data_IF_619721199729
#
_entry.id   IF_619721199729
#
_cell.length_a   1.000
_cell.length_b   1.000
_cell.length_c   1.000
_cell.angle_alpha   90.00
_cell.angle_beta   90.00
_cell.angle_gamma   90.00
#
_symmetry.space_group_name_H-M   'P 1'
#
loop_
_entity.id
_entity.type
_entity.pdbx_description
1 polymer ?
#
# COMPACT_ATOMS: atom_id res chain seq x y z
N UNK A 1 -46.57 5.81 -35.59
CA UNK A 1 -47.20 7.00 -35.58
C UNK A 1 -47.02 7.59 -34.04
N UNK A 2 -45.83 8.42 -34.53
CA UNK A 2 -46.08 9.94 -33.37
C UNK A 2 -45.23 10.09 -32.55
N UNK A 3 -43.92 10.52 -31.83
CA UNK A 3 -43.32 11.41 -32.66
C UNK A 3 -42.19 11.74 -31.51
N UNK A 4 -41.24 11.94 -32.34
CA UNK A 4 -40.10 12.62 -31.45
C UNK A 4 -40.16 14.28 -31.16
N UNK A 5 -39.18 14.50 -30.17
CA UNK A 5 -39.28 15.71 -29.73
C UNK A 5 -37.69 15.99 -29.18
N UNK A 6 -36.87 15.85 -30.28
CA UNK A 6 -35.36 16.60 -29.54
C UNK A 6 -35.67 18.11 -29.21
N UNK A 7 -34.78 18.68 -28.10
CA UNK A 7 -34.47 19.52 -27.31
C UNK A 7 -33.16 20.06 -27.01
N UNK A 8 -32.43 20.52 -28.21
CA UNK A 8 -31.39 21.28 -28.62
C UNK A 8 -30.98 22.00 -27.48
N UNK A 9 -30.18 22.09 -26.51
CA UNK A 9 -29.62 22.89 -26.15
C UNK A 9 -28.25 23.73 -26.19
N UNK A 10 -27.97 25.31 -26.59
CA UNK A 10 -27.09 25.31 -27.30
C UNK A 10 -26.61 26.68 -25.85
N UNK A 11 -25.28 25.84 -25.45
CA UNK A 11 -24.38 26.86 -24.34
C UNK A 11 -23.73 27.04 -25.42
N UNK A 12 -23.42 28.29 -25.57
CA UNK A 12 -22.71 29.59 -26.16
C UNK A 12 -21.31 29.47 -24.99
N UNK A 13 -20.18 29.33 -25.40
CA UNK A 13 -18.40 29.69 -24.64
C UNK A 13 -18.23 30.81 -24.02
N UNK A 14 -18.03 30.99 -22.78
CA UNK A 14 -17.78 32.60 -22.90
C UNK A 14 -16.12 32.01 -22.35
N UNK A 15 -15.54 32.75 -23.02
CA UNK A 15 -13.47 32.32 -22.68
C UNK A 15 -13.40 33.57 -21.49
N UNK A 16 -13.27 33.40 -20.55
CA UNK A 16 -12.54 34.42 -19.40
C UNK A 16 -11.27 34.16 -19.62
N UNK A 17 -10.58 34.69 -20.61
CA UNK A 17 -8.46 34.98 -20.18
C UNK A 17 -8.29 36.37 -19.43
N UNK A 18 -7.79 35.66 -18.20
CA UNK A 18 -6.99 36.17 -16.80
C UNK A 18 -5.37 36.47 -17.39
N UNK A 19 -5.09 37.05 -17.98
CA UNK A 19 -3.79 38.23 -17.69
C UNK A 19 -3.15 38.47 -16.78
N UNK A 20 -1.89 38.12 -16.55
CA UNK A 20 -1.23 38.34 -15.29
C UNK A 20 -0.24 39.02 -15.78
N UNK A 21 -0.13 40.50 -15.38
CA UNK A 21 1.31 41.31 -16.26
C UNK A 21 2.37 41.35 -14.40
N UNK A 22 3.02 40.41 -15.24
CA UNK A 22 4.46 40.73 -13.79
C UNK A 22 4.86 41.94 -14.33
N UNK A 23 5.05 42.76 -13.47
CA UNK A 23 6.16 43.93 -13.42
C UNK A 23 7.90 43.20 -13.15
N UNK A 24 9.02 43.64 -13.44
CA UNK A 24 10.30 43.62 -13.00
C UNK A 24 10.48 43.85 -11.83
N UNK A 25 11.45 43.28 -10.84
CA UNK A 25 11.84 43.86 -9.54
C UNK A 25 13.07 44.62 -9.91
N UNK A 26 13.83 45.21 -10.03
CA UNK A 26 15.25 46.06 -10.18
C UNK A 26 16.30 45.52 -9.15
N UNK A 27 17.17 44.85 -9.61
CA UNK A 27 18.38 44.94 -8.33
C UNK A 27 18.88 46.10 -8.04
N UNK A 28 19.02 46.44 -6.83
CA UNK A 28 20.17 47.68 -6.62
C UNK A 28 20.45 46.72 -5.12
N UNK A 29 21.92 47.01 -5.22
CA UNK A 29 22.98 46.38 -4.52
C UNK A 29 23.42 47.70 -3.15
N UNK A 30 24.15 47.19 -2.70
CA UNK A 30 24.72 48.40 -1.49
C UNK A 30 25.54 47.37 -0.18
N UNK A 31 26.84 47.75 -0.19
CA UNK A 31 27.17 47.12 0.96
C UNK A 31 27.00 47.36 2.13
N UNK A 32 26.96 46.35 3.45
CA UNK A 32 27.20 46.74 4.64
C UNK A 32 27.85 45.64 5.76
N UNK A 33 29.11 45.89 6.08
CA UNK A 33 29.66 44.90 7.15
C UNK A 33 29.02 45.43 8.40
N UNK A 34 28.33 44.50 9.21
CA UNK A 34 28.47 44.61 10.53
C UNK A 34 28.82 42.95 11.20
N UNK A 35 29.72 42.87 11.75
CA UNK A 35 29.69 41.55 12.76
C UNK A 35 28.82 41.76 14.17
N UNK A 36 28.24 40.83 14.50
CA UNK A 36 27.55 40.22 15.58
C UNK A 36 26.61 38.73 15.24
N UNK A 37 27.74 38.33 16.03
CA UNK A 37 27.11 36.48 16.38
C UNK A 37 26.23 36.50 17.30
N UNK A 38 24.89 35.48 16.50
CA UNK A 38 23.98 35.11 17.64
C UNK A 38 23.81 33.32 16.57
N UNK A 39 23.92 32.48 17.86
CA UNK A 39 23.63 31.16 17.48
C UNK A 39 22.10 31.06 17.01
N UNK A 40 22.00 30.50 15.55
CA UNK A 40 20.42 30.13 15.74
C UNK A 40 20.57 28.86 15.52
N UNK A 41 19.36 27.95 15.38
CA UNK A 41 18.96 26.74 15.19
C UNK A 41 19.30 25.48 14.33
N UNK A 42 20.96 25.20 14.16
CA UNK A 42 21.22 23.97 13.11
C UNK A 42 20.08 22.86 13.19
N UNK A 43 19.58 22.92 13.92
CA UNK A 43 18.82 21.04 14.41
C UNK A 43 17.62 21.17 13.33
N UNK A 44 16.32 22.54 12.88
CA UNK A 44 15.26 22.46 12.10
C UNK A 44 15.27 22.00 11.20
N UNK A 45 16.46 23.00 10.40
CA UNK A 45 17.17 22.83 9.23
C UNK A 45 18.03 21.17 8.74
N UNK A 46 17.91 20.41 9.70
CA UNK A 46 18.83 19.42 9.03
C UNK A 46 17.85 18.14 8.68
N UNK A 47 16.65 18.35 9.66
CA UNK A 47 15.38 17.58 9.82
C UNK A 47 14.59 17.57 8.41
N UNK A 48 14.37 18.99 7.99
CA UNK A 48 13.36 19.50 6.58
C UNK A 48 14.40 18.75 5.70
N UNK A 49 15.60 18.70 5.43
CA UNK A 49 16.46 18.15 4.43
C UNK A 49 16.62 16.84 4.23
N UNK A 50 16.55 16.13 5.56
CA UNK A 50 15.85 14.47 5.29
C UNK A 50 15.10 13.94 4.65
N UNK A 51 13.77 14.49 5.15
CA UNK A 51 12.22 14.09 5.14
C UNK A 51 11.71 14.86 3.47
N UNK A 52 12.10 15.52 3.08
CA UNK A 52 11.09 16.40 2.53
C UNK A 52 9.95 17.10 2.53
N UNK A 53 9.42 16.14 3.61
CA UNK A 53 7.83 16.95 4.04
C UNK A 53 7.60 18.06 5.01
N UNK A 54 7.11 18.70 4.25
CA UNK A 54 6.94 20.01 5.07
C UNK A 54 6.18 19.53 6.58
N UNK A 55 6.89 20.34 7.56
CA UNK A 55 5.97 20.09 9.30
C UNK A 55 5.15 20.33 9.37
N UNK A 56 4.32 20.78 8.52
CA UNK A 56 2.97 20.73 7.81
C UNK A 56 1.98 19.62 7.58
N UNK A 57 2.64 18.92 6.69
CA UNK A 57 2.10 18.24 5.96
C UNK A 57 2.48 17.02 7.00
N UNK A 58 3.34 16.97 7.43
CA UNK A 58 3.55 15.71 8.62
C UNK A 58 2.70 15.77 9.83
N UNK A 59 2.60 16.47 9.96
CA UNK A 59 1.47 17.18 11.06
C UNK A 59 -0.22 16.87 11.01
N UNK A 60 -0.35 16.96 9.60
CA UNK A 60 -1.70 16.66 9.04
C UNK A 60 -2.08 15.50 8.83
N UNK A 61 -1.11 14.42 8.66
CA UNK A 61 -0.87 13.16 7.89
C UNK A 61 -1.19 12.46 9.67
N UNK A 62 -0.44 12.67 10.75
CA UNK A 62 -0.13 12.15 11.67
C UNK A 62 -1.34 12.47 12.71
N UNK A 63 -2.04 14.02 12.29
CA UNK A 63 -3.20 14.17 13.02
C UNK A 63 -4.22 12.87 12.20
N UNK A 64 -4.89 12.87 10.99
CA UNK A 64 -5.20 12.08 10.17
C UNK A 64 -4.83 10.79 10.63
N UNK A 65 -4.24 9.93 11.18
CA UNK A 65 -3.41 8.70 11.63
C UNK A 65 -4.41 8.50 12.83
N UNK A 66 -3.86 9.65 13.87
CA UNK A 66 -4.86 9.30 14.82
C UNK A 66 -6.17 9.10 14.74
N UNK A 67 -6.81 10.46 14.31
CA UNK A 67 -8.36 10.82 14.38
C UNK A 67 -8.92 9.17 13.46
N UNK A 68 -8.37 8.13 13.01
CA UNK A 68 -8.61 7.17 12.58
C UNK A 68 -8.56 5.86 13.67
N UNK A 69 -8.07 5.99 14.79
CA UNK A 69 -8.06 5.23 15.90
C UNK A 69 -9.04 4.07 15.56
N UNK A 70 -10.37 5.01 15.97
CA UNK A 70 -11.82 4.62 16.59
C UNK A 70 -12.31 3.80 15.22
N UNK A 71 -12.03 3.98 14.31
CA UNK A 71 -12.93 3.15 13.00
C UNK A 71 -11.85 1.87 12.97
N UNK A 72 -10.67 2.18 13.02
CA UNK A 72 -9.85 0.54 12.91
C UNK A 72 -10.22 -0.09 14.03
N UNK A 73 -10.66 0.37 15.12
CA UNK A 73 -11.04 -0.63 16.51
C UNK A 73 -12.24 -1.04 15.68
N UNK A 74 -13.26 -0.63 15.35
CA UNK A 74 -15.01 -0.99 14.70
C UNK A 74 -14.39 -1.69 13.46
N UNK A 75 -13.30 -1.62 12.49
CA UNK A 75 -13.42 -2.40 11.58
C UNK A 75 -12.31 -3.77 12.19
N UNK A 76 -11.84 -3.89 12.92
CA UNK A 76 -10.92 -4.84 13.67
C UNK A 76 -11.95 -6.07 14.35
N UNK A 77 -12.91 -5.61 14.86
CA UNK A 77 -13.80 -6.33 15.25
C UNK A 77 -15.28 -6.68 14.26
N UNK A 78 -15.11 -6.04 12.83
CA UNK A 78 -16.30 -6.30 12.27
C UNK A 78 -15.20 -7.37 11.44
N UNK A 79 -13.89 -7.09 10.93
CA UNK A 79 -13.24 -7.94 10.63
C UNK A 79 -13.39 -9.61 10.97
N UNK A 80 -12.85 -9.22 12.35
CA UNK A 80 -12.89 -10.83 13.83
C UNK A 80 -14.40 -11.29 13.13
N UNK A 81 -15.38 -11.00 12.93
CA UNK A 81 -17.00 -11.33 12.86
C UNK A 81 -17.19 -12.18 11.90
N UNK A 82 -16.13 -12.00 10.91
CA UNK A 82 -16.44 -13.35 9.00
C UNK A 82 -15.54 -14.27 9.58
N UNK A 83 -15.81 -15.11 8.76
CA UNK A 83 -15.56 -16.77 9.05
C UNK A 83 -14.13 -16.28 8.53
N UNK A 84 -12.84 -17.03 8.63
CA UNK A 84 -11.68 -17.12 8.29
C UNK A 84 -10.87 -18.38 7.26
N UNK A 85 -10.32 -17.83 6.51
CA UNK A 85 -9.42 -19.18 5.67
C UNK A 85 -8.27 -19.79 6.66
N UNK A 86 -7.37 -20.83 6.16
CA UNK A 86 -6.16 -20.86 6.92
C UNK A 86 -5.46 -19.89 6.46
N UNK A 87 -5.46 -18.77 6.13
CA UNK A 87 -4.75 -17.50 6.46
C UNK A 87 -4.71 -16.21 7.00
N UNK A 88 -6.27 -16.37 7.53
CA UNK A 88 -6.70 -15.25 8.33
C UNK A 88 -7.60 -14.49 8.01
N UNK A 89 -7.77 -14.57 6.65
CA UNK A 89 -8.81 -13.95 5.43
C UNK A 89 -10.08 -14.46 5.20
N UNK A 90 -11.38 -13.42 5.57
CA UNK A 90 -12.69 -14.03 5.13
C UNK A 90 -12.71 -15.15 4.20
N UNK A 91 -13.22 -16.21 4.37
CA UNK A 91 -13.80 -16.92 3.71
C UNK A 91 -15.21 -17.19 3.04
N UNK A 92 -15.81 -16.01 3.49
CA UNK A 92 -17.17 -15.91 2.92
C UNK A 92 -17.81 -14.26 3.88
N UNK A 93 -18.77 -13.89 3.31
CA UNK A 93 -19.63 -12.63 3.98
C UNK A 93 -20.96 -12.79 3.96
N UNK A 94 -21.11 -11.87 4.77
CA UNK A 94 -22.80 -11.71 4.50
C UNK A 94 -23.48 -10.93 3.01
N UNK A 95 -24.69 -12.00 3.12
CA UNK A 95 -25.60 -11.55 1.54
C UNK A 95 -25.42 -10.00 1.45
N UNK A 96 -25.52 -9.50 2.40
CA UNK A 96 -25.59 -7.83 2.40
C UNK A 96 -24.30 -7.05 2.51
N UNK A 97 -23.68 -7.91 2.83
CA UNK A 97 -22.35 -6.96 3.08
C UNK A 97 -21.15 -6.49 1.45
N UNK A 98 -21.26 -5.43 1.37
CA UNK A 98 -20.44 -4.79 0.12
C UNK A 98 -19.10 -4.03 -0.11
N UNK A 99 -18.30 -4.22 1.53
CA UNK A 99 -17.06 -3.89 1.60
C UNK A 99 -17.01 -3.12 2.92
N UNK A 100 -16.24 -2.46 2.97
CA UNK A 100 -15.93 -1.13 3.49
C UNK A 100 -14.69 -0.03 3.41
N UNK A 101 -14.76 1.10 3.92
CA UNK A 101 -13.52 2.06 3.46
C UNK A 101 -13.54 3.15 4.35
N UNK A 102 -12.84 3.76 5.07
CA UNK A 102 -12.44 4.90 5.53
C UNK A 102 -12.28 5.94 4.71
N UNK A 103 -13.54 7.14 5.16
CA UNK A 103 -13.54 8.43 4.51
C UNK A 103 -12.68 9.33 4.88
N UNK A 104 -12.77 10.60 4.62
CA UNK A 104 -12.21 11.53 4.39
C UNK A 104 -12.16 12.58 5.96
N UNK A 105 -13.38 12.28 6.66
CA UNK A 105 -13.46 12.16 8.06
C UNK A 105 -13.19 11.24 9.29
N UNK A 106 -12.57 10.30 8.46
CA UNK A 106 -12.29 9.29 9.26
C UNK A 106 -13.02 8.43 9.97
N UNK A 107 -13.82 7.93 9.28
CA UNK A 107 -15.33 7.27 9.36
C UNK A 107 -15.24 6.04 8.95
N UNK A 108 -15.28 4.98 9.48
CA UNK A 108 -15.56 3.78 8.78
C UNK A 108 -16.90 3.72 7.89
N UNK A 109 -17.16 3.45 6.48
CA UNK A 109 -18.09 3.43 6.15
C UNK A 109 -18.19 1.86 5.54
N UNK A 110 -19.48 1.64 6.26
CA UNK A 110 -19.64 0.06 5.57
C UNK A 110 -21.14 0.35 4.48
N UNK A 111 -20.36 -0.32 3.56
CA UNK A 111 -21.16 -0.51 2.31
C UNK A 111 -22.28 -1.51 1.72
N UNK A 112 -23.43 -1.51 2.01
CA UNK A 112 -24.37 -2.58 2.38
C UNK A 112 -24.84 -2.75 0.80
N UNK A 113 -25.75 -4.13 0.46
CA UNK A 113 -26.84 -4.06 -0.56
C UNK A 113 -28.54 -3.94 0.48
N UNK A 114 -29.22 -3.21 0.02
CA UNK A 114 -30.39 -3.08 0.24
C UNK A 114 -30.26 -2.83 1.94
N UNK A 115 -30.19 -1.80 2.45
CA UNK A 115 -29.60 -1.44 3.41
C UNK A 115 -31.02 -1.45 4.46
N UNK A 116 -31.45 -2.57 5.47
CA UNK A 116 -32.65 -1.98 6.55
C UNK A 116 -32.05 -1.61 7.67
N UNK A 117 -32.86 -0.38 8.77
CA UNK A 117 -32.22 -0.11 9.90
C UNK A 117 -31.80 -1.69 10.76
N UNK A 118 -32.60 -2.57 10.72
CA UNK A 118 -32.20 -3.74 11.22
C UNK A 118 -30.63 -4.03 10.30
N UNK A 119 -30.02 -4.32 9.69
CA UNK A 119 -29.24 -4.72 9.40
C UNK A 119 -28.17 -3.76 9.50
N UNK A 120 -28.40 -2.46 9.22
CA UNK A 120 -27.25 -1.52 9.94
C UNK A 120 -26.76 -1.42 11.32
N UNK A 121 -28.14 -1.69 12.56
CA UNK A 121 -28.12 -1.72 13.67
C UNK A 121 -26.94 -3.03 14.19
N UNK A 122 -27.30 -4.26 13.31
CA UNK A 122 -26.64 -5.43 13.30
C UNK A 122 -24.97 -5.37 13.59
N UNK A 123 -25.03 -4.57 12.03
CA UNK A 123 -23.54 -4.46 12.04
C UNK A 123 -22.74 -4.05 13.04
N UNK A 124 -23.54 -2.20 13.67
CA UNK A 124 -23.04 -1.71 14.82
C UNK A 124 -23.06 -2.23 15.59
N UNK A 125 -23.35 -3.17 15.80
CA UNK A 125 -22.74 -4.36 17.32
C UNK A 125 -21.48 -5.07 17.12
N UNK A 126 -21.82 -5.47 15.98
CA UNK A 126 -20.29 -6.06 15.06
C UNK A 126 -18.85 -5.27 15.47
N UNK A 127 -19.01 -4.03 14.90
CA UNK A 127 -18.15 -2.89 15.28
C UNK A 127 -18.34 -1.86 16.39
N UNK A 128 -18.59 -2.70 17.88
CA UNK A 128 -18.34 -2.43 19.26
C UNK A 128 -19.60 -1.06 19.53
N UNK A 129 -20.71 -0.79 18.73
CA UNK A 129 -21.36 0.31 18.70
C UNK A 129 -20.56 1.48 18.45
N UNK A 130 -19.48 1.67 17.83
CA UNK A 130 -18.68 2.94 17.43
C UNK A 130 -19.26 3.89 16.83
N UNK A 131 -19.09 5.22 17.44
CA UNK A 131 -20.14 6.57 16.72
C UNK A 131 -19.49 6.66 15.22
N UNK A 132 -18.14 5.98 15.26
CA UNK A 132 -17.26 6.15 13.63
C UNK A 132 -18.16 5.50 12.71
N UNK A 133 -18.89 4.96 12.94
CA UNK A 133 -19.48 3.96 11.86
C UNK A 133 -20.42 4.55 11.00
N UNK A 134 -20.19 4.77 10.00
CA UNK A 134 -21.56 5.09 8.73
C UNK A 134 -21.67 4.14 7.60
N UNK A 135 -23.08 3.82 7.12
CA UNK A 135 -23.49 3.09 6.34
C UNK A 135 -23.51 4.06 4.69
N UNK A 136 -23.47 2.90 3.51
CA UNK A 136 -23.96 3.88 2.52
C UNK A 136 -24.62 2.11 1.70
N UNK A 137 -25.89 2.61 0.75
CA UNK A 137 -26.19 1.55 0.09
C UNK A 137 -25.07 1.36 -1.45
N UNK A 138 -25.12 -0.01 -1.49
CA UNK A 138 -24.26 -0.50 -2.25
C UNK A 138 -25.17 -1.50 -3.69
N UNK A 139 -24.33 -1.62 -4.77
CA UNK A 139 -25.26 -2.38 -5.62
C UNK A 139 -24.81 -3.58 -6.15
N UNK A 140 -23.56 -4.09 -5.38
CA UNK A 140 -23.56 -5.45 -5.53
C UNK A 140 -22.42 -5.62 -4.12
N UNK A 141 -23.26 -7.49 -3.79
CA UNK A 141 -22.49 -7.63 -2.56
C UNK A 141 -20.76 -7.85 -2.96
N UNK A 142 -19.87 -8.23 -1.65
CA UNK A 142 -18.60 -8.65 -1.55
C UNK A 142 -18.50 -9.84 -2.30
N UNK A 143 -19.49 -11.11 -1.86
CA UNK A 143 -18.81 -11.52 -2.47
C UNK A 143 -19.37 -12.22 -3.96
N UNK A 144 -20.30 -11.51 -4.29
CA UNK A 144 -20.77 -10.92 -5.78
C UNK A 144 -19.55 -10.25 -6.31
N UNK A 145 -18.84 -9.52 -6.11
CA UNK A 145 -17.62 -8.80 -6.09
C UNK A 145 -16.48 -9.34 -6.77
N UNK A 146 -16.04 -10.16 -5.73
CA UNK A 146 -14.91 -11.10 -5.48
C UNK A 146 -14.99 -12.66 -6.47
N UNK A 147 -16.40 -12.85 -7.07
CA UNK A 147 -16.63 -13.87 -8.24
C UNK A 147 -15.81 -13.40 -9.35
N UNK A 148 -15.68 -11.89 -9.45
CA UNK A 148 -14.93 -11.52 -11.03
C UNK A 148 -13.78 -12.01 -10.75
N UNK A 149 -12.78 -12.51 -9.59
CA UNK A 149 -11.69 -13.16 -9.85
C UNK A 149 -11.01 -14.02 -10.80
N UNK A 150 -12.22 -15.17 -10.40
CA UNK A 150 -12.16 -15.88 -11.71
C UNK A 150 -12.23 -15.63 -13.50
N UNK A 151 -13.06 -14.44 -13.62
CA UNK A 151 -13.07 -13.80 -15.13
C UNK A 151 -11.87 -13.33 -14.98
N UNK A 152 -11.37 -12.73 -14.07
CA UNK A 152 -9.79 -11.85 -14.60
C UNK A 152 -8.56 -12.47 -14.62
N UNK A 153 -8.79 -13.96 -14.09
CA UNK A 153 -7.88 -15.49 -13.81
C UNK A 153 -7.65 -15.60 -15.50
N UNK A 154 -9.23 -15.92 -16.38
CA UNK A 154 -9.01 -16.63 -17.47
C UNK A 154 -8.49 -15.25 -18.20
N UNK A 155 -8.84 -14.13 -18.44
CA UNK A 155 -8.27 -12.93 -18.69
C UNK A 155 -7.00 -13.07 -19.11
N UNK A 156 -6.02 -13.21 -17.95
CA UNK A 156 -4.55 -13.54 -17.85
C UNK A 156 -4.52 -14.81 -18.58
N UNK A 157 -5.18 -16.07 -18.21
CA UNK A 157 -4.56 -17.25 -19.10
C UNK A 157 -4.78 -17.40 -20.33
N UNK A 158 -6.05 -16.36 -21.18
CA UNK A 158 -5.94 -16.04 -22.30
C UNK A 158 -4.49 -15.03 -23.06
N UNK A 159 -3.74 -14.79 -22.40
CA UNK A 159 -3.09 -13.98 -22.82
C UNK A 159 -3.01 -12.24 -22.87
N UNK A 160 -3.66 -11.72 -21.88
CA UNK A 160 -4.15 -10.24 -21.69
C UNK A 160 -3.14 -9.66 -20.61
N UNK A 161 -2.35 -8.69 -20.98
CA UNK A 161 -1.68 -8.17 -20.24
C UNK A 161 -1.86 -7.60 -19.08
N UNK A 162 -2.55 -8.21 -17.86
CA UNK A 162 -3.25 -7.60 -16.61
C UNK A 162 -2.48 -7.04 -15.72
N UNK A 163 -2.22 -6.28 -15.48
CA UNK A 163 -1.39 -5.01 -14.48
C UNK A 163 -1.52 -5.78 -13.09
N UNK A 164 -3.20 -5.66 -12.89
CA UNK A 164 -3.59 -6.05 -11.62
C UNK A 164 -5.28 -5.93 -11.28
N UNK A 165 -5.26 -6.79 -11.04
CA UNK A 165 -7.34 -6.73 -10.47
C UNK A 165 -7.39 -7.14 -9.16
N UNK A 166 -9.02 -6.51 -8.70
CA UNK A 166 -9.47 -6.72 -7.38
C UNK A 166 -10.83 -5.82 -7.18
N UNK A 167 -11.45 -6.05 -5.89
CA UNK A 167 -12.51 -5.61 -5.33
C UNK A 167 -11.85 -3.83 -5.27
N UNK A 168 -12.39 -3.04 -5.53
CA UNK A 168 -12.20 -1.54 -5.21
C UNK A 168 -13.36 -1.21 -4.33
N UNK A 169 -13.80 -1.08 -3.15
CA UNK A 169 -14.66 -1.48 -2.11
C UNK A 169 -14.91 -0.27 -2.38
N UNK A 170 -14.25 1.27 -2.02
CA UNK A 170 -15.06 2.25 -1.83
C UNK A 170 -15.99 2.96 -2.80
N UNK A 171 -15.76 2.45 -4.18
CA UNK A 171 -16.74 2.30 -5.78
C UNK A 171 -17.45 1.63 -5.89
N UNK A 172 -17.84 -0.03 -5.13
CA UNK A 172 -18.17 -1.17 -4.88
C UNK A 172 -17.90 -1.38 -6.30
N UNK A 173 -17.31 -1.51 -7.09
CA UNK A 173 -16.49 -2.31 -8.44
C UNK A 173 -15.40 -3.00 -8.40
N UNK A 174 -15.41 -4.02 -9.29
CA UNK A 174 -14.30 -4.95 -9.62
C UNK A 174 -13.36 -4.19 -10.66
N UNK A 175 -12.25 -4.24 -10.25
CA UNK A 175 -11.39 -3.73 -11.42
C UNK A 175 -10.09 -4.12 -12.18
N UNK A 176 -9.80 -3.87 -13.28
CA UNK A 176 -9.43 -5.08 -14.22
C UNK A 176 -7.92 -3.71 -14.45
N UNK A 177 -7.02 -4.05 -14.02
CA UNK A 177 -5.95 -2.45 -14.73
C UNK A 177 -5.02 -3.59 -15.83
N UNK A 178 -5.16 -3.11 -17.11
CA UNK A 178 -4.27 -3.40 -18.44
C UNK A 178 -3.61 -2.47 -18.95
N UNK A 179 -2.59 -2.93 -19.73
CA UNK A 179 -1.85 -1.79 -20.52
C UNK A 179 -2.64 -1.23 -21.71
N UNK A 180 -1.94 -0.44 -22.43
CA UNK A 180 -3.13 0.30 -23.62
C UNK A 180 -3.46 -0.73 -24.34
N UNK A 181 -2.92 -1.57 -25.26
CA UNK A 181 -3.22 -2.25 -26.29
C UNK A 181 -4.38 -3.42 -25.78
N UNK A 182 -4.48 -3.82 -24.45
CA UNK A 182 -5.18 -4.51 -24.17
C UNK A 182 -6.63 -3.55 -23.59
N UNK A 183 -6.42 -2.65 -23.19
CA UNK A 183 -7.39 -1.58 -22.88
C UNK A 183 -8.49 -1.67 -24.02
N UNK A 184 -7.55 -0.85 -25.28
CA UNK A 184 -8.69 -0.90 -26.29
C UNK A 184 -9.75 -2.02 -26.62
N UNK A 185 -8.68 -3.45 -26.11
CA UNK A 185 -9.64 -4.54 -26.75
C UNK A 185 -10.88 -4.95 -25.79
N UNK A 186 -10.43 -4.85 -24.33
CA UNK A 186 -11.22 -5.41 -23.38
C UNK A 186 -12.15 -4.24 -23.33
N UNK A 187 -11.89 -2.69 -22.98
CA UNK A 187 -13.11 -1.94 -23.46
C UNK A 187 -13.70 -1.98 -24.20
N UNK A 188 -13.55 -2.26 -25.59
CA UNK A 188 -14.78 -2.30 -26.25
C UNK A 188 -15.76 -3.33 -26.34
N UNK A 189 -15.22 -4.88 -25.14
CA UNK A 189 -15.74 -5.55 -25.14
C UNK A 189 -17.43 -5.23 -24.04
N UNK A 190 -16.57 -4.89 -22.83
CA UNK A 190 -17.17 -4.56 -21.65
C UNK A 190 -17.81 -3.40 -21.85
N UNK A 191 -18.00 -2.88 -22.62
CA UNK A 191 -19.15 -1.40 -22.94
C UNK A 191 -20.37 -1.48 -23.34
N UNK A 192 -20.70 -2.97 -23.55
CA UNK A 192 -22.00 -3.20 -23.84
C UNK A 192 -22.75 -3.84 -22.46
N UNK A 193 -21.85 -3.84 -21.56
CA UNK A 193 -22.58 -4.23 -20.59
C UNK A 193 -22.10 -3.20 -18.84
N UNK A 194 -21.52 -1.96 -19.47
CA UNK A 194 -21.16 -1.13 -18.35
C UNK A 194 -22.48 -0.43 -17.31
N UNK A 195 -23.52 -0.94 -17.91
CA UNK A 195 -25.15 -0.24 -17.09
C UNK A 195 -25.14 -1.11 -16.05
N UNK A 196 -24.90 -2.61 -16.49
CA UNK A 196 -25.34 -4.30 -15.42
C UNK A 196 -23.92 -4.70 -15.05
N UNK A 197 -23.20 -4.31 -14.94
CA UNK A 197 -21.62 -5.61 -14.52
C UNK A 197 -20.89 -4.20 -13.89
N UNK A 198 -20.50 -4.73 -12.54
CA UNK A 198 -19.70 -3.84 -11.43
C UNK A 198 -17.95 -3.78 -11.99
N UNK A 199 -17.72 -4.58 -13.06
CA UNK A 199 -16.37 -4.59 -13.67
C UNK A 199 -15.73 -3.14 -14.59
N UNK A 200 -14.73 -2.96 -13.85
CA UNK A 200 -13.96 -1.45 -14.69
C UNK A 200 -12.74 -1.86 -15.20
N UNK A 201 -12.46 -1.96 -16.59
CA UNK A 201 -11.47 -1.81 -17.25
C UNK A 201 -10.72 -0.40 -16.85
N UNK A 202 -9.58 -0.56 -16.63
CA UNK A 202 -9.01 0.80 -16.69
C UNK A 202 -7.33 0.48 -17.24
N UNK A 203 -6.98 1.84 -18.24
CA UNK A 203 -5.79 1.27 -18.25
C UNK A 203 -4.58 2.03 -17.29
N UNK A 204 -2.99 1.00 -17.54
CA UNK A 204 -2.20 1.31 -16.94
C UNK A 204 -1.11 1.39 -17.58
N UNK A 205 -0.82 2.83 -17.92
CA UNK A 205 0.95 2.89 -18.25
C UNK A 205 2.24 2.46 -17.53
N UNK A 206 1.67 1.72 -16.56
CA UNK A 206 3.20 1.46 -15.88
C UNK A 206 2.80 0.16 -14.94
N UNK A 207 3.84 -1.15 -15.04
CA UNK A 207 3.70 -2.22 -14.02
C UNK A 207 4.11 -1.65 -12.33
N UNK A 208 3.71 -2.96 -11.77
CA UNK A 208 4.24 -2.56 -10.01
C UNK A 208 5.13 -3.74 -10.57
N UNK A 209 6.83 -2.59 -10.36
CA UNK A 209 7.80 -3.45 -10.12
C UNK A 209 8.53 -3.97 -8.95
N UNK A 210 9.04 -5.20 -9.14
CA UNK A 210 9.60 -5.64 -7.49
C UNK A 210 10.84 -4.59 -7.52
N UNK A 211 10.76 -3.54 -6.00
CA UNK A 211 11.87 -2.43 -5.99
C UNK A 211 13.06 -3.34 -5.36
N UNK A 212 14.07 -4.42 -5.94
CA UNK A 212 14.97 -5.17 -5.51
C UNK A 212 16.08 -4.30 -6.11
N UNK A 213 16.56 -3.59 -4.73
CA UNK A 213 18.60 -3.84 -4.56
C UNK A 213 18.77 -2.73 -3.67
N UNK A 214 19.62 -3.35 -2.21
CA UNK A 214 20.38 -2.89 -1.33
C UNK A 214 18.91 -2.84 -0.14
N UNK A 215 19.22 -3.14 0.72
CA UNK A 215 18.43 -3.66 2.38
C UNK A 215 18.60 -2.81 3.49
N UNK A 216 17.33 -1.97 3.83
CA UNK A 216 17.67 -2.04 5.50
C UNK A 216 16.10 -1.68 5.83
N UNK A 217 15.36 -2.50 6.73
CA UNK A 217 14.74 -2.83 7.45
C UNK A 217 14.49 -1.48 8.78
N UNK A 218 14.77 -0.56 8.07
CA UNK A 218 15.82 0.06 9.02
C UNK A 218 16.93 -0.21 8.73
N UNK A 219 17.16 -1.69 8.23
CA UNK A 219 18.80 -1.86 7.79
C UNK A 219 18.64 -2.75 6.59
N UNK A 220 19.85 -2.50 6.11
CA UNK A 220 20.32 -3.01 4.49
C UNK A 220 20.56 -4.54 4.84
N UNK A 221 19.83 -5.51 4.02
CA UNK A 221 20.51 -7.04 3.84
C UNK A 221 20.65 -6.83 2.46
N UNK A 222 21.17 -7.74 2.10
CA UNK A 222 21.89 -8.52 0.47
C UNK A 222 21.74 -10.10 0.60
N UNK A 223 21.37 -10.84 -0.37
CA UNK A 223 21.12 -12.10 -0.66
C UNK A 223 22.13 -12.62 -1.48
N UNK A 224 23.04 -13.67 -1.39
CA UNK A 224 24.11 -14.69 -2.17
C UNK A 224 23.43 -14.27 -3.35
N UNK A 225 24.08 -13.74 -4.59
CA UNK A 225 23.24 -14.03 -5.55
C UNK A 225 23.17 -12.43 -6.47
N UNK A 226 23.52 -11.59 -5.18
CA UNK A 226 23.49 -9.63 -6.01
C UNK A 226 22.31 -9.09 -5.84
N UNK A 227 21.38 -10.59 -5.10
CA UNK A 227 19.83 -9.61 -5.21
C UNK A 227 20.08 -8.98 -3.50
N UNK A 228 19.16 -8.04 -3.45
CA UNK A 228 18.87 -7.16 -2.02
C UNK A 228 17.62 -6.52 -1.79
N UNK A 229 17.03 -6.04 -0.72
CA UNK A 229 15.72 -5.69 -0.51
C UNK A 229 15.63 -5.19 1.01
N UNK A 230 14.89 -4.70 1.37
CA UNK A 230 14.88 -3.66 3.37
C UNK A 230 14.44 -5.12 4.21
N UNK A 231 15.00 -5.31 5.50
CA UNK A 231 14.61 -5.71 6.47
C UNK A 231 12.84 -5.19 6.92
N UNK A 232 12.21 -5.97 7.29
CA UNK A 232 10.91 -5.59 7.63
C UNK A 232 10.86 -5.31 9.17
N UNK A 233 10.64 -6.25 9.81
CA UNK A 233 10.57 -6.29 11.34
C UNK A 233 11.32 -7.42 11.95
N UNK A 234 11.44 -7.15 12.94
CA UNK A 234 12.38 -8.44 13.73
C UNK A 234 10.94 -9.52 14.49
N UNK A 235 11.35 -10.42 14.71
CA UNK A 235 10.26 -11.66 14.84
C UNK A 235 11.16 -12.69 15.41
N UNK A 236 10.39 -14.05 15.54
CA UNK A 236 10.65 -15.39 16.09
C UNK A 236 10.45 -16.27 14.78
N UNK A 237 10.56 -17.18 14.85
CA UNK A 237 10.44 -17.87 13.62
C UNK A 237 10.79 -19.56 14.32
N UNK A 238 10.29 -20.42 14.74
CA UNK A 238 10.44 -21.91 15.53
C UNK A 238 10.91 -21.41 16.79
N UNK A 239 10.60 -20.42 17.39
CA UNK A 239 11.02 -20.31 18.61
C UNK A 239 12.66 -19.40 18.63
N UNK A 240 12.74 -19.02 17.26
CA UNK A 240 14.29 -18.53 16.87
C UNK A 240 13.94 -17.47 16.69
N UNK A 241 15.06 -16.32 16.98
CA UNK A 241 15.19 -14.76 16.24
C UNK A 241 15.41 -14.91 14.90
N UNK A 242 14.27 -14.19 13.75
CA UNK A 242 13.88 -13.98 12.75
C UNK A 242 13.14 -12.70 12.62
N UNK A 243 13.68 -12.68 11.08
CA UNK A 243 13.67 -11.20 10.14
C UNK A 243 12.72 -11.45 9.22
N UNK A 244 11.57 -10.60 8.37
CA UNK A 244 10.97 -10.93 7.41
C UNK A 244 11.58 -10.00 6.71
N UNK A 245 11.34 -9.87 5.40
CA UNK A 245 11.62 -9.16 3.80
C UNK A 245 10.56 -9.46 3.11
N UNK A 246 10.45 -9.02 1.81
CA UNK A 246 9.81 -9.16 0.50
C UNK A 246 10.41 -10.87 0.29
N UNK A 247 9.23 -11.54 -0.26
CA UNK A 247 9.90 -12.95 -0.84
C UNK A 247 10.28 -12.87 -2.65
N UNK A 248 10.66 -11.57 -2.94
CA UNK A 248 10.67 -11.74 -4.09
C UNK A 248 12.37 -11.34 -3.98
N UNK A 249 12.79 -10.67 -3.25
CA UNK A 249 14.01 -10.15 -2.61
C UNK A 249 14.95 -11.27 -2.44
N UNK A 250 14.84 -12.47 -2.27
CA UNK A 250 15.94 -13.73 -2.36
C UNK A 250 15.23 -14.65 -3.38
N UNK A 251 15.96 -14.85 -4.26
CA UNK A 251 15.81 -16.03 -5.16
C UNK A 251 14.54 -17.17 -5.03
N UNK A 252 15.91 -17.98 -4.02
CA UNK A 252 15.33 -18.94 -3.33
C UNK A 252 15.12 -19.19 -1.88
N UNK A 253 15.05 -20.41 -1.50
CA UNK A 253 15.21 -21.02 0.23
C UNK A 253 16.61 -20.77 0.44
N UNK A 254 16.47 -21.02 1.44
CA UNK A 254 17.94 -21.78 2.11
C UNK A 254 19.50 -20.85 1.68
N UNK A 255 19.36 -19.57 1.19
CA UNK A 255 20.32 -18.44 0.95
C UNK A 255 20.79 -17.86 1.89
N UNK A 256 21.85 -17.46 2.12
CA UNK A 256 22.14 -16.71 2.95
C UNK A 256 21.84 -15.54 2.73
N UNK A 257 22.23 -14.54 4.28
CA UNK A 257 21.55 -13.13 3.95
C UNK A 257 22.98 -12.55 4.52
N UNK A 258 23.18 -11.41 4.12
CA UNK A 258 24.34 -10.72 4.47
C UNK A 258 23.71 -9.20 4.83
N UNK A 259 24.47 -8.21 6.15
CA UNK A 259 24.30 -6.63 6.29
C UNK A 259 25.18 -6.06 5.69
N UNK A 260 25.19 -4.75 5.79
CA UNK A 260 25.87 -3.89 4.72
C UNK A 260 27.62 -3.97 5.25
N UNK A 261 27.42 -4.73 6.34
CA UNK A 261 29.17 -5.21 6.60
C UNK A 261 29.46 -6.32 5.60
N UNK A 262 28.56 -7.06 5.02
CA UNK A 262 29.08 -8.31 4.06
C UNK A 262 29.36 -9.32 5.57
N UNK A 263 28.81 -9.36 6.56
CA UNK A 263 28.36 -10.66 7.18
C UNK A 263 27.32 -10.83 7.41
N UNK A 264 27.21 -12.51 7.59
CA UNK A 264 25.93 -13.30 6.74
C UNK A 264 25.50 -13.18 8.66
N UNK A 265 24.18 -12.90 8.53
CA UNK A 265 23.53 -12.67 9.55
C UNK A 265 21.68 -13.52 9.58
N UNK A 266 22.15 -14.39 8.80
CA UNK A 266 21.12 -15.78 8.63
C UNK A 266 20.89 -16.49 7.51
N UNK A 267 19.52 -17.35 7.12
CA UNK A 267 19.08 -17.67 5.89
C UNK A 267 18.05 -17.88 5.82
N UNK A 268 17.50 -17.72 4.41
CA UNK A 268 16.14 -17.85 4.23
C UNK A 268 15.62 -19.12 4.27
N UNK A 269 14.46 -19.15 5.17
CA UNK A 269 13.94 -20.76 5.92
C UNK A 269 12.65 -20.61 5.31
N UNK A 270 11.92 -19.39 4.45
CA UNK A 270 10.61 -19.89 3.88
C UNK A 270 10.70 -18.78 3.53
N UNK A 271 9.98 -18.76 1.93
CA UNK A 271 9.68 -17.65 0.93
C UNK A 271 8.11 -18.09 0.17
N UNK A 272 7.68 -16.95 -0.12
CA UNK A 272 6.80 -17.09 -0.74
C UNK A 272 6.83 -15.93 -1.43
N UNK A 273 6.98 -16.56 -3.01
CA UNK A 273 7.02 -15.44 -4.37
C UNK A 273 7.28 -15.93 -5.43
N UNK A 274 6.29 -16.87 -5.61
CA UNK A 274 5.79 -18.49 -6.59
C UNK A 274 4.72 -17.61 -7.40
N UNK A 275 4.79 -17.93 -8.70
CA UNK A 275 3.34 -18.25 -9.55
C UNK A 275 2.45 -18.38 -8.62
N UNK A 276 1.13 -17.28 -8.83
CA UNK A 276 -0.04 -17.36 -8.17
C UNK A 276 0.03 -18.40 -6.62
N UNK A 277 1.35 -17.62 -5.76
CA UNK A 277 1.41 -17.59 -4.75
C UNK A 277 0.48 -16.31 -4.06
N UNK A 278 -0.04 -16.53 -2.73
CA UNK A 278 -0.42 -15.39 -2.03
C UNK A 278 0.31 -15.09 -1.16
N UNK A 279 0.36 -13.48 -1.09
CA UNK A 279 1.82 -12.70 -0.07
C UNK A 279 3.19 -12.79 -1.03
N UNK A 280 3.51 -11.90 -0.80
CA UNK A 280 5.13 -11.18 -0.94
C UNK A 280 6.10 -11.50 0.06
N UNK A 281 6.75 -12.52 0.88
CA UNK A 281 7.34 -12.17 1.96
C UNK A 281 8.17 -13.33 2.47
N UNK A 282 9.56 -13.11 2.57
CA UNK A 282 10.47 -14.39 3.19
C UNK A 282 10.68 -14.05 4.75
N UNK A 283 11.03 -15.32 5.37
CA UNK A 283 11.76 -15.46 6.62
C UNK A 283 12.93 -15.74 6.89
N UNK A 284 13.96 -15.07 7.19
CA UNK A 284 15.15 -15.03 7.59
C UNK A 284 15.14 -15.58 9.19
N UNK A 285 15.71 -16.77 9.15
CA UNK A 285 15.99 -17.04 10.49
C UNK A 285 17.77 -16.60 10.68
N UNK A 286 17.76 -16.19 11.85
CA UNK A 286 19.36 -15.19 12.13
C UNK A 286 19.92 -16.66 12.60
N UNK A 287 21.36 -15.76 12.73
CA UNK A 287 22.52 -17.16 13.32
C UNK A 287 22.25 -16.62 14.92
N UNK A 288 23.31 -17.23 15.56
CA UNK A 288 23.40 -17.05 17.33
C UNK A 288 23.80 -15.80 17.15
N UNK A 289 24.47 -15.25 16.31
CA UNK A 289 25.19 -13.50 16.63
C UNK A 289 24.50 -12.14 16.26
N UNK A 290 23.03 -12.51 15.71
CA UNK A 290 22.02 -11.59 15.74
C UNK A 290 20.97 -11.59 16.49
N UNK A 291 20.20 -10.81 16.93
CA UNK A 291 19.03 -10.61 17.10
C UNK A 291 18.39 -10.09 16.62
N UNK A 292 17.25 -10.48 16.63
CA UNK A 292 15.65 -9.77 15.75
C UNK A 292 15.82 -8.39 17.18
N UNK A 293 15.10 -7.46 16.60
CA UNK A 293 14.58 -6.04 17.47
C UNK A 293 12.89 -6.04 16.63
N UNK A 294 12.19 -5.62 17.75
CA UNK A 294 11.00 -4.58 17.55
C UNK A 294 11.44 -2.80 16.86
N UNK A 295 12.58 -2.93 16.75
CA UNK A 295 12.83 -1.43 16.39
C UNK A 295 12.79 -1.15 14.54
N UNK A 296 12.74 0.01 14.75
CA UNK A 296 13.10 0.60 13.33
C UNK A 296 14.46 1.42 13.06
N UNK A 297 15.39 1.26 12.05
CA UNK A 297 16.28 2.00 11.46
C UNK A 297 15.66 3.42 11.58
N UNK A 298 16.17 4.33 12.06
CA UNK A 298 16.13 5.98 12.76
C UNK A 298 16.49 6.66 11.01
N UNK A 299 15.79 7.10 10.81
CA UNK A 299 15.37 7.72 9.67
C UNK A 299 16.48 9.62 10.00
N UNK A 300 15.89 10.14 11.26
CA UNK A 300 16.02 10.73 11.81
C UNK A 300 16.25 10.85 13.24
N UNK A 301 17.75 10.05 13.59
CA UNK A 301 18.09 10.15 15.07
C UNK A 301 16.95 9.46 15.64
N UNK A 302 15.83 9.15 15.76
CA UNK A 302 14.84 8.60 16.84
C UNK A 302 14.19 6.69 16.29
N UNK A 303 14.92 6.36 17.15
CA UNK A 303 14.56 4.98 17.56
C UNK A 303 13.18 4.30 16.98
N UNK A 304 12.22 4.28 16.14
CA UNK A 304 10.97 4.25 16.51
C UNK A 304 10.78 2.51 16.68
N UNK A 305 9.78 2.35 18.18
CA UNK A 305 9.46 1.07 18.15
C UNK A 305 8.17 0.44 17.85
N UNK A 306 7.91 -0.61 17.32
CA UNK A 306 6.73 -1.58 17.32
C UNK A 306 6.43 -1.77 18.05
N UNK A 307 5.22 -1.37 18.57
CA UNK A 307 4.07 -1.66 19.77
C UNK A 307 3.22 -2.84 19.70
N UNK A 308 3.01 -3.35 18.43
CA UNK A 308 2.12 -4.03 17.93
C UNK A 308 1.16 -4.38 16.87
N UNK A 309 0.78 -5.26 16.45
CA UNK A 309 0.16 -5.55 14.63
C UNK A 309 -0.73 -5.01 14.42
N UNK A 310 -1.13 -4.58 13.50
CA UNK A 310 -2.45 -4.36 12.84
C UNK A 310 -2.53 -5.04 11.34
N UNK A 311 -3.50 -6.14 11.21
CA UNK A 311 -2.84 -6.51 9.65
C UNK A 311 -4.60 -5.88 9.45
N UNK A 312 -4.61 -6.47 7.92
CA UNK A 312 -5.93 -6.34 7.41
C UNK A 312 -6.71 -4.73 7.78
N UNK A 313 -6.04 -3.91 7.41
CA UNK A 313 -6.45 -2.69 7.87
C UNK A 313 -7.16 -2.18 6.66
N UNK A 314 -8.75 -1.26 6.62
CA UNK A 314 -9.04 -1.04 5.71
C UNK A 314 -8.96 -0.20 4.84
N UNK A 315 -9.48 0.28 3.66
CA UNK A 315 -9.38 0.76 2.72
C UNK A 315 -9.40 2.41 2.96
N UNK A 316 -8.58 3.01 2.43
CA UNK A 316 -7.97 4.76 3.11
C UNK A 316 -7.93 5.06 4.26
N UNK A 317 -7.32 4.20 4.73
CA UNK A 317 -6.13 4.17 6.38
C UNK A 317 -5.00 4.53 5.90
N UNK A 318 -4.61 5.68 6.71
CA UNK A 318 -3.29 6.04 6.05
C UNK A 318 -1.92 5.49 6.54
N UNK A 319 -0.77 5.07 5.74
CA UNK A 319 -0.11 3.93 6.19
C UNK A 319 1.40 4.73 6.14
N UNK A 320 2.21 4.08 6.65
CA UNK A 320 3.65 4.81 6.79
C UNK A 320 5.08 3.54 6.35
N UNK A 321 5.97 4.06 5.60
CA UNK A 321 6.51 2.87 5.31
C UNK A 321 7.68 3.40 5.35
N UNK A 322 8.94 2.70 5.44
CA UNK A 322 10.33 2.87 5.53
C UNK A 322 11.18 2.06 4.70
N UNK A 323 11.93 2.24 3.91
CA UNK A 323 12.59 1.97 3.12
C UNK A 323 13.78 2.31 3.33
N UNK A 324 14.80 1.58 2.75
CA UNK A 324 16.44 1.56 2.99
C UNK A 324 17.34 2.75 1.96
N UNK A 325 16.32 2.26 0.83
CA UNK A 325 16.91 3.71 -0.24
C UNK A 325 16.40 4.92 0.20
N UNK A 326 14.60 5.08 -0.05
CA UNK A 326 14.25 6.21 0.29
C UNK A 326 13.96 6.58 1.79
N UNK A 327 14.07 5.86 2.69
CA UNK A 327 13.73 6.22 4.10
C UNK A 327 12.14 5.77 4.02
N UNK A 328 11.63 6.90 4.94
CA UNK A 328 10.44 7.37 5.33
C UNK A 328 9.44 7.69 4.11
N UNK A 329 8.27 7.24 3.73
CA UNK A 329 7.57 7.94 3.07
C UNK A 329 5.57 7.53 3.83
N UNK A 330 5.20 7.70 2.91
CA UNK A 330 3.12 7.69 3.69
C UNK A 330 2.61 7.36 2.69
N UNK A 331 1.47 7.36 2.42
CA UNK A 331 -0.07 7.36 1.50
C UNK A 331 -0.94 6.51 2.40
N UNK A 332 -2.01 6.68 1.18
CA UNK A 332 -3.62 5.88 1.91
C UNK A 332 -3.64 4.80 1.05
N UNK A 333 -4.18 3.75 1.96
CA UNK A 333 -4.39 2.49 1.49
C UNK A 333 -5.68 2.52 0.46
N UNK A 334 -5.48 2.25 -0.86
CA UNK A 334 -6.22 2.00 -1.40
C UNK A 334 -7.27 0.79 -2.61
N UNK A 335 -6.35 -0.51 -2.11
CA UNK A 335 -7.51 -1.57 -2.55
C UNK A 335 -6.49 -2.21 -1.64
N UNK A 336 -7.66 -3.60 -1.50
CA UNK A 336 -7.26 -5.23 -0.74
C UNK A 336 -6.89 -6.05 -1.07
N UNK A 337 -6.63 -7.36 -1.08
CA UNK A 337 -6.69 -8.22 -1.82
C UNK A 337 -6.19 -7.95 -2.84
N UNK A 338 -5.74 -7.69 -3.66
CA UNK A 338 -5.57 -7.27 -5.31
C UNK A 338 -4.50 -8.40 -5.24
N UNK A 339 -4.65 -8.55 -6.69
CA UNK A 339 -3.47 -9.72 -7.52
C UNK A 339 -2.54 -8.46 -8.60
N UNK A 340 -1.78 -8.46 -8.08
CA UNK A 340 -0.66 -7.98 -8.55
C UNK A 340 0.49 -8.89 -10.25
N UNK A 341 0.36 -8.34 -11.08
CA UNK A 341 1.63 -8.76 -11.74
C UNK A 341 2.74 -8.10 -11.96
N UNK A 342 3.95 -9.16 -11.41
CA UNK A 342 5.08 -8.73 -11.61
C UNK A 342 6.11 -9.15 -12.72
N UNK A 343 6.62 -8.57 -14.00
CA UNK A 343 7.81 -8.75 -14.16
C UNK A 343 9.17 -8.68 -13.63
N UNK A 344 9.46 -10.10 -13.81
CA UNK A 344 10.54 -10.57 -12.87
C UNK A 344 11.36 -11.39 -13.40
N UNK A 345 12.86 -10.52 -13.40
CA UNK A 345 13.64 -11.68 -14.37
C UNK A 345 14.39 -12.54 -13.05
N UNK A 346 14.11 -14.04 -13.85
CA UNK A 346 15.29 -14.80 -12.68
C UNK A 346 16.46 -15.29 -12.66
N UNK A 347 16.90 -16.13 -11.72
CA UNK A 347 18.00 -16.33 -11.66
C UNK A 347 19.05 -16.58 -13.28
N UNK A 348 18.44 -16.77 -14.20
CA UNK A 348 19.13 -16.86 -15.73
C UNK A 348 19.08 -15.39 -16.19
N UNK A 349 18.34 -14.66 -15.87
CA UNK A 349 17.76 -13.37 -16.13
C UNK A 349 17.08 -13.49 -17.48
N UNK A 350 15.93 -14.08 -17.29
CA UNK A 350 14.83 -14.47 -18.39
C UNK A 350 13.40 -14.01 -17.72
N UNK A 351 13.11 -13.10 -18.38
CA UNK A 351 12.10 -11.67 -18.02
C UNK A 351 10.40 -12.89 -17.79
N UNK A 352 10.11 -12.90 -16.95
CA UNK A 352 8.32 -13.63 -16.52
C UNK A 352 7.43 -13.00 -15.80
N UNK A 353 6.66 -13.37 -16.22
CA UNK A 353 5.39 -12.52 -15.28
C UNK A 353 5.20 -13.64 -13.87
N UNK A 354 5.00 -12.85 -13.11
CA UNK A 354 4.52 -13.52 -11.71
C UNK A 354 3.26 -12.73 -10.80
N UNK A 355 2.08 -13.59 -11.03
CA UNK A 355 1.55 -12.79 -10.38
C UNK A 355 1.05 -13.62 -8.65
N UNK A 356 1.14 -12.57 -7.86
CA UNK A 356 0.82 -12.51 -6.43
C UNK A 356 -0.71 -12.42 -6.09
N UNK A 357 -1.39 -12.74 -5.29
CA UNK A 357 -2.63 -12.76 -4.98
C UNK A 357 -2.45 -11.81 -3.35
N UNK A 358 -3.64 -11.36 -3.35
CA UNK A 358 -4.00 -10.89 -2.22
C UNK A 358 -2.74 -9.73 -1.26
N UNK A 359 -2.24 -8.65 -2.68
CA UNK A 359 -1.72 -7.71 -1.77
C UNK A 359 -2.67 -6.61 -1.68
N UNK A 360 -2.00 -5.84 -0.84
CA UNK A 360 -2.60 -4.22 -0.90
C UNK A 360 -1.79 -3.23 -1.29
N UNK A 361 -2.77 -2.50 -1.88
CA UNK A 361 -2.11 -1.00 -2.94
C UNK A 361 -2.52 0.11 -2.61
N UNK A 362 -1.32 0.85 -2.12
CA UNK A 362 -0.98 2.28 -1.18
C UNK A 362 -1.31 3.04 -2.70
N UNK A 363 -1.79 4.34 -2.66
CA UNK A 363 -1.65 5.63 -3.32
C UNK A 363 -0.84 6.53 -2.49
N UNK A 364 0.43 6.58 -3.11
CA UNK A 364 1.35 7.52 -2.28
C UNK A 364 1.19 8.81 -3.26
N UNK A 365 0.82 10.15 -2.56
CA UNK A 365 1.62 11.26 -2.89
C UNK A 365 3.10 11.11 -3.65
N UNK A 366 3.32 11.80 -4.63
CA UNK A 366 5.05 11.36 -5.82
C UNK A 366 5.27 12.85 -5.60
N UNK A 367 6.22 13.09 -4.33
CA UNK A 367 6.73 14.15 -4.26
C UNK A 367 8.47 13.75 -3.91
N UNK A 368 9.10 15.06 -4.32
CA UNK A 368 11.27 14.48 -4.13
C UNK A 368 11.89 13.83 -3.15
N UNK A 369 10.55 13.70 -1.56
CA UNK A 369 10.84 12.90 -0.62
C UNK A 369 9.76 11.66 -0.27
N UNK A 370 8.88 11.66 -1.03
CA UNK A 370 7.47 10.66 -0.46
C UNK A 370 7.85 9.76 -1.91
N UNK A 371 8.73 8.65 -2.04
CA UNK A 371 8.82 7.67 -2.73
C UNK A 371 9.12 6.49 -2.49
N UNK A 372 8.90 5.47 -3.47
CA UNK A 372 9.07 3.98 -2.78
C UNK A 372 9.85 3.43 -4.28
N UNK A 373 11.42 3.28 -4.14
CA UNK A 373 12.29 2.98 -5.47
C UNK A 373 12.91 1.15 -4.99
N UNK A 374 13.49 1.15 -6.07
CA UNK A 374 14.55 -0.45 -5.99
C UNK A 374 15.26 -0.35 -5.28
N UNK A 375 14.62 -1.22 -4.09
CA UNK A 375 15.63 -1.22 -2.33
C UNK A 375 14.63 -0.96 -1.20
N UNK A 376 13.78 -0.44 -1.50
CA UNK A 376 12.73 -0.42 -0.19
C UNK A 376 11.58 -1.37 -0.12
N UNK A 377 11.67 -2.91 -1.14
CA UNK A 377 11.23 -4.02 -0.71
C UNK A 377 10.98 -4.60 0.19
N UNK A 378 10.44 -5.17 1.32
CA UNK A 378 11.02 -5.53 2.16
C UNK A 378 10.52 -4.67 3.52
N UNK A 379 10.87 -3.14 3.08
CA UNK A 379 10.61 -2.41 4.17
C UNK A 379 9.01 -2.15 5.27
N UNK A 380 9.29 -1.87 6.17
CA UNK A 380 7.84 -2.13 7.20
C UNK A 380 6.74 -1.05 6.37
N UNK A 381 6.01 -1.63 6.25
CA UNK A 381 4.61 -0.94 6.36
C UNK A 381 3.69 -0.86 7.58
N UNK A 382 3.58 0.61 8.27
CA UNK A 382 3.35 0.97 9.48
C UNK A 382 1.74 1.72 9.58
N UNK A 383 1.07 2.01 10.63
CA UNK A 383 -0.05 2.25 10.97
C UNK A 383 0.36 2.96 12.41
N UNK A 384 -0.61 4.36 12.81
CA UNK A 384 -0.05 4.55 14.18
C UNK A 384 -1.96 4.40 14.64
N UNK A 385 -1.68 4.24 15.69
CA UNK A 385 -3.11 3.53 16.96
C UNK A 385 -2.74 4.68 18.33
N UNK A 386 -3.30 5.57 18.60
CA UNK A 386 -2.81 6.45 19.71
C UNK A 386 -1.76 7.17 19.31
N UNK A 387 -0.85 7.01 20.44
CA UNK A 387 0.89 7.12 19.90
C UNK A 387 1.88 5.75 19.29
N UNK A 388 0.94 4.84 19.50
CA UNK A 388 1.95 3.79 19.07
C UNK A 388 2.07 3.23 17.53
N UNK A 389 3.44 2.81 17.13
CA UNK A 389 3.52 2.20 15.76
C UNK A 389 3.03 1.03 15.98
N UNK A 390 1.94 0.36 14.83
CA UNK A 390 1.60 -0.44 14.47
C UNK A 390 2.18 -1.64 13.21
N UNK A 391 2.95 -1.90 13.43
CA UNK A 391 2.96 -3.28 11.71
C UNK A 391 1.48 -3.83 11.24
N UNK A 392 2.08 -3.31 10.00
CA UNK A 392 0.57 -3.68 9.14
C UNK A 392 1.11 -4.82 8.20
N UNK A 393 2.47 -4.81 7.51
CA UNK A 393 2.89 -5.44 6.41
C UNK A 393 4.14 -5.29 6.00
N UNK A 394 4.81 -5.45 4.68
CA UNK A 394 6.09 -5.46 4.52
C UNK A 394 6.19 -4.68 2.56
N UNK A 395 6.97 -3.91 2.42
CA UNK A 395 6.51 -3.63 0.76
C UNK A 395 6.75 -4.54 0.25
N UNK A 396 6.01 -4.40 -1.14
CA UNK A 396 6.55 -5.55 -2.21
C UNK A 396 6.96 -4.82 -3.35
N UNK A 397 6.33 -3.74 -3.74
CA UNK A 397 6.98 -2.90 -5.26
C UNK A 397 6.20 -1.49 -5.21
N UNK A 398 6.61 -1.49 -6.19
CA UNK A 398 5.84 0.44 -6.63
C UNK A 398 5.58 0.50 -8.60
N UNK A 399 5.09 0.90 -8.95
CA UNK A 399 5.19 2.13 -10.38
C UNK A 399 6.02 2.83 -10.77
N UNK A 400 7.33 2.29 -11.06
CA UNK A 400 8.34 3.13 -11.27
C UNK A 400 8.31 4.21 -12.07
N UNK A 401 7.24 4.07 -13.52
CA UNK A 401 7.31 4.83 -14.48
C UNK A 401 6.63 6.14 -13.65
N UNK A 402 5.14 5.84 -13.25
CA UNK A 402 4.47 7.12 -12.25
C UNK A 402 4.77 7.60 -11.49
N UNK A 403 6.30 6.77 -10.93
CA UNK A 403 7.50 7.97 -10.15
C UNK A 403 8.17 9.11 -10.91
N UNK A 404 8.97 8.39 -12.16
CA UNK A 404 9.49 9.04 -13.23
C UNK A 404 8.90 10.03 -14.00
N UNK A 405 8.08 10.01 -14.36
CA UNK A 405 7.01 10.81 -14.62
C UNK A 405 6.67 11.91 -14.56
N UNK A 406 6.56 12.41 -13.12
CA UNK A 406 6.33 13.16 -12.47
C UNK A 406 4.57 13.16 -12.09
N UNK A 407 4.35 12.44 -12.53
CA UNK A 407 2.35 12.12 -11.83
C UNK A 407 2.13 12.40 -10.35
N UNK A 408 1.30 13.16 -10.02
CA UNK A 408 0.75 13.29 -8.47
C UNK A 408 1.26 12.45 -7.44
N UNK A 409 0.58 11.61 -7.81
CA UNK A 409 0.87 10.34 -7.05
C UNK A 409 0.98 9.01 -7.93
N UNK A 410 1.87 7.90 -7.08
CA UNK A 410 1.69 6.29 -7.93
C UNK A 410 1.54 5.36 -6.84
N UNK A 411 1.29 4.21 -7.36
CA UNK A 411 1.02 3.25 -6.17
C UNK A 411 1.95 2.03 -5.68
N UNK A 412 2.14 2.09 -4.73
CA UNK A 412 2.79 1.05 -3.93
C UNK A 412 1.73 -0.31 -3.35
N UNK A 413 3.05 -1.30 -3.99
CA UNK A 413 2.26 -2.60 -3.42
C UNK A 413 2.80 -2.78 -2.13
N UNK A 414 1.90 -3.81 -1.02
CA UNK A 414 2.37 -4.27 0.42
C UNK A 414 2.15 -5.90 0.55
N UNK A 415 2.49 -6.70 1.02
CA UNK A 415 2.17 -8.10 2.12
C UNK A 415 2.08 -7.51 3.00
N UNK A 416 0.77 -7.76 3.36
CA UNK A 416 -0.05 -7.90 4.86
C UNK A 416 0.61 -8.63 5.61
N UNK A 417 0.80 -8.08 7.00
CA UNK A 417 1.77 -9.11 7.98
C UNK A 417 0.81 -10.34 8.40
N UNK A 418 -0.25 -10.30 8.01
CA UNK A 418 -1.01 -11.60 8.30
C UNK A 418 -0.34 -13.23 7.28
N UNK A 419 0.02 -12.77 6.47
CA UNK A 419 0.62 -13.84 5.47
C UNK A 419 2.38 -14.38 6.13
N UNK A 420 3.14 -13.53 6.34
CA UNK A 420 4.34 -14.17 7.23
C UNK A 420 3.96 -14.63 8.95
N UNK A 421 2.71 -14.22 9.36
CA UNK A 421 2.38 -14.50 10.79
C UNK A 421 1.71 -15.81 10.26
N UNK A 422 0.84 -16.30 9.25
CA UNK A 422 0.32 -17.71 8.84
C UNK A 422 1.25 -18.21 8.69
N UNK A 423 2.74 -18.17 8.21
CA UNK A 423 3.40 -18.48 7.72
C UNK A 423 4.54 -19.04 9.20
N UNK A 424 4.11 -18.35 9.85
CA UNK A 424 4.67 -19.14 12.06
C UNK A 424 5.64 -18.18 12.18
N UNK A 425 5.85 -16.77 11.75
CA UNK A 425 6.57 -15.89 12.27
C UNK A 425 5.61 -15.10 13.25
N UNK A 426 6.39 -14.99 14.11
CA UNK A 426 5.88 -13.98 15.55
C UNK A 426 6.43 -12.66 15.44
N UNK A 427 5.66 -11.32 15.18
CA UNK A 427 6.28 -10.26 15.19
C UNK A 427 7.04 -10.01 16.78
N UNK A 428 7.77 -9.61 17.00
CA UNK A 428 8.58 -8.76 18.57
C UNK A 428 7.31 -7.22 18.45
N UNK A 429 7.33 -6.90 19.44
CA UNK A 429 6.92 -6.02 19.88
C UNK A 429 7.13 -5.35 21.39
N UNK A 430 6.62 -3.52 21.73
CA UNK A 430 7.07 -4.09 23.41
C UNK A 430 6.07 -4.25 23.90
N UNK A 431 6.34 -5.25 24.79
CA UNK A 431 5.53 -5.40 25.79
C UNK A 431 5.16 -3.88 27.05
#
# INVERSE_FOLDING_TARGET
MSAVLAASLLITGGSLSFASEQEPIELMGGMGLAEAGNQAPEEETKATALTGISATEEALFEARMLSQEEALEAHSLLWASFPKDENGWPSSYPEDYAGCYIDEASDLVILLVNPTEKSKEAYKELCGNSSRVKFKAAQYSMEELESYNDEAMKLYEEGYDLVSWGVNEKNNQFKIRVNEEDYNKLSSQFIQTRSTSPVVIEESKSYIEPTATNLYGGQKCEFAGNSAGTIGIGGTYNGKDAIITAGHCPYKNSVYVYNANNQIIGTVVKRKFDNWSAGDYAIIQLNNNFKSTNKLWPIDANIISIEGVRPNIPVGTTIRKYGAVTGYSYGTLKDMGANVTYKYKDEDGRERDVVIYNLCIAAMPNTSSNKTLPGDSGGPVCVISGSKYMITGTVSGSNLDKISSGASEYEMAYCDITYPSGGGFKVKTSS
#
